data_IF_666743700526
#
_entry.id   IF_666743700526
#
_cell.length_a   1.000
_cell.length_b   1.000
_cell.length_c   1.000
_cell.angle_alpha   90.00
_cell.angle_beta   90.00
_cell.angle_gamma   90.00
#
_symmetry.space_group_name_H-M   'P 1'
#
loop_
_entity.id
_entity.type
_entity.pdbx_description
1 polymer ?
#
# COMPACT_ATOMS: atom_id res chain seq x y z
N UNK A 1 19.00 -0.95 30.03
CA UNK A 1 20.37 -1.24 29.17
C UNK A 1 19.05 -1.24 27.65
N UNK A 2 19.47 -1.07 26.65
CA UNK A 2 18.99 -1.24 25.36
C UNK A 2 19.20 -2.89 25.55
N UNK A 3 17.81 -3.73 25.19
CA UNK A 3 17.92 -5.20 25.16
C UNK A 3 18.84 -5.57 24.08
N UNK A 4 20.00 -6.25 24.12
CA UNK A 4 20.53 -6.67 23.17
C UNK A 4 19.98 -6.74 22.00
N UNK A 5 19.62 -6.52 20.90
CA UNK A 5 19.31 -6.94 19.64
C UNK A 5 19.77 -7.97 18.77
N UNK A 6 18.71 -8.68 19.11
CA UNK A 6 19.39 -10.03 18.89
C UNK A 6 18.72 -10.52 16.96
N UNK A 7 19.77 -11.52 16.33
CA UNK A 7 19.24 -12.03 15.36
C UNK A 7 18.11 -13.16 15.47
N UNK A 8 18.13 -13.32 14.46
CA UNK A 8 16.99 -14.84 13.97
C UNK A 8 17.85 -15.80 14.36
N UNK A 9 17.92 -17.12 14.62
CA UNK A 9 18.60 -18.25 14.70
C UNK A 9 19.12 -18.75 13.47
N UNK A 10 18.16 -18.50 11.91
CA UNK A 10 18.24 -18.62 10.82
C UNK A 10 19.10 -17.65 9.87
N UNK A 11 19.64 -17.17 11.01
CA UNK A 11 20.00 -15.82 10.02
C UNK A 11 20.97 -16.25 8.76
N UNK A 12 21.96 -17.23 9.47
CA UNK A 12 22.99 -17.74 8.91
C UNK A 12 22.63 -18.36 7.49
N UNK A 13 21.03 -18.91 7.11
CA UNK A 13 20.68 -19.35 6.47
C UNK A 13 20.08 -18.26 5.54
N UNK A 14 20.20 -17.31 5.36
CA UNK A 14 19.71 -16.43 4.57
C UNK A 14 20.58 -15.34 4.03
N UNK A 15 20.12 -15.62 1.85
CA UNK A 15 20.61 -14.96 0.87
C UNK A 15 21.02 -13.46 1.51
N UNK A 16 21.80 -13.06 0.87
CA UNK A 16 22.60 -11.68 1.21
C UNK A 16 21.90 -10.62 1.19
N UNK A 17 21.17 -10.37 0.28
CA UNK A 17 20.00 -9.48 0.24
C UNK A 17 19.00 -9.31 1.73
N UNK A 18 18.87 -10.61 2.23
CA UNK A 18 17.86 -10.61 3.27
C UNK A 18 18.47 -10.18 4.55
N UNK A 19 19.88 -10.68 4.30
CA UNK A 19 21.07 -10.41 5.53
C UNK A 19 21.37 -8.83 5.86
N UNK A 20 21.57 -8.33 4.93
CA UNK A 20 21.58 -6.74 5.04
C UNK A 20 20.48 -6.01 4.98
N UNK A 21 19.36 -6.99 4.96
CA UNK A 21 18.28 -5.48 5.19
C UNK A 21 17.87 -5.70 7.23
N UNK A 22 18.18 -7.54 7.44
CA UNK A 22 18.55 -7.56 9.13
C UNK A 22 19.46 -6.61 10.20
N UNK A 23 20.50 -6.99 9.19
CA UNK A 23 21.81 -5.75 9.33
C UNK A 23 21.13 -4.15 9.95
N UNK A 24 20.57 -3.89 8.62
CA UNK A 24 19.76 -2.34 8.22
C UNK A 24 19.28 -2.24 9.22
N UNK A 25 18.36 -3.35 9.56
CA UNK A 25 17.22 -2.61 10.53
C UNK A 25 17.87 -3.10 12.09
N UNK A 26 18.65 -3.59 12.53
CA UNK A 26 19.32 -4.09 13.84
C UNK A 26 19.88 -2.56 14.00
N UNK A 27 20.99 -1.91 12.97
CA UNK A 27 21.42 -0.72 13.31
C UNK A 27 20.92 0.51 13.60
N UNK A 28 19.42 -0.09 12.79
CA UNK A 28 18.45 1.50 12.96
C UNK A 28 18.18 1.13 14.56
N UNK A 29 17.76 -0.10 15.05
CA UNK A 29 17.26 -0.09 16.44
C UNK A 29 18.59 -0.07 17.55
N UNK A 30 19.45 -0.62 17.38
CA UNK A 30 20.80 -0.17 17.89
C UNK A 30 20.99 1.28 18.10
N UNK A 31 20.79 2.32 17.43
CA UNK A 31 21.49 3.63 17.21
C UNK A 31 20.10 4.11 17.68
N UNK A 32 18.79 3.48 18.60
CA UNK A 32 17.95 3.96 19.42
C UNK A 32 16.73 4.35 18.36
N UNK A 33 16.78 3.84 17.32
CA UNK A 33 15.24 3.72 17.03
C UNK A 33 14.01 2.91 16.79
N UNK A 34 13.15 3.45 16.88
CA UNK A 34 11.75 2.82 17.37
C UNK A 34 11.45 2.26 15.76
N UNK A 35 10.39 1.06 16.00
CA UNK A 35 9.90 0.98 14.54
C UNK A 35 8.49 0.39 15.04
N UNK A 36 7.48 0.76 14.23
CA UNK A 36 6.03 0.02 14.04
C UNK A 36 5.97 -0.42 13.03
N UNK A 37 5.29 -1.72 12.74
CA UNK A 37 4.88 -1.91 11.35
C UNK A 37 3.57 -1.76 11.31
N UNK A 38 2.79 -1.63 10.25
CA UNK A 38 1.33 -1.03 9.45
C UNK A 38 0.64 -2.24 8.67
N UNK A 39 0.14 -2.30 8.72
CA UNK A 39 -1.21 -3.37 7.45
C UNK A 39 -1.98 -3.06 6.89
N UNK A 40 -2.54 -1.18 7.33
CA UNK A 40 -3.23 -0.68 5.96
C UNK A 40 -3.09 0.57 5.97
N UNK A 41 -3.55 0.79 4.59
CA UNK A 41 -3.53 2.36 4.45
C UNK A 41 -4.45 3.15 5.40
N UNK A 42 -5.21 2.94 6.27
CA UNK A 42 -5.63 3.41 7.60
C UNK A 42 -4.71 3.79 8.85
N UNK A 43 -4.24 3.28 8.95
CA UNK A 43 -3.37 3.40 10.20
C UNK A 43 -3.01 4.99 9.86
N UNK A 44 -3.08 5.91 11.25
CA UNK A 44 -3.03 7.34 11.48
C UNK A 44 -1.41 7.39 11.59
N UNK A 45 -0.45 7.37 10.26
CA UNK A 45 0.87 7.30 10.47
C UNK A 45 1.72 8.85 11.09
N UNK A 46 0.76 9.63 11.30
CA UNK A 46 0.99 11.22 11.61
C UNK A 46 1.27 10.86 13.26
N UNK A 47 0.57 10.16 13.72
CA UNK A 47 0.26 9.41 15.53
C UNK A 47 1.87 9.50 15.53
N UNK A 48 2.36 8.25 14.86
CA UNK A 48 3.61 7.63 15.01
C UNK A 48 4.88 8.44 14.62
N UNK A 49 4.49 9.22 13.40
CA UNK A 49 5.55 10.28 13.17
C UNK A 49 5.81 11.23 14.67
N UNK A 50 4.66 11.66 15.03
CA UNK A 50 4.81 12.36 16.10
C UNK A 50 5.35 12.11 17.02
N UNK A 51 5.29 10.54 17.68
CA UNK A 51 5.72 10.32 18.19
C UNK A 51 7.28 9.54 18.31
N UNK A 52 8.05 9.96 17.40
CA UNK A 52 9.06 9.56 16.66
C UNK A 52 9.25 8.06 16.73
N UNK A 53 8.60 7.89 15.73
CA UNK A 53 8.25 6.28 15.67
C UNK A 53 8.16 5.96 13.94
N UNK A 54 9.32 4.98 13.59
CA UNK A 54 9.54 5.09 11.94
C UNK A 54 8.42 3.85 12.07
N UNK A 55 7.86 4.08 10.71
CA UNK A 55 7.15 3.03 9.94
C UNK A 55 7.22 2.16 9.10
N UNK A 56 6.79 0.91 8.66
CA UNK A 56 6.97 0.34 7.55
C UNK A 56 6.10 -0.61 7.61
N UNK A 57 6.12 -0.62 6.28
CA UNK A 57 4.52 -1.61 5.66
C UNK A 57 4.88 -2.93 5.65
N UNK A 58 3.95 -3.52 6.43
CA UNK A 58 4.18 -4.99 6.61
C UNK A 58 3.18 -6.19 5.91
N UNK A 59 2.90 -5.49 4.72
CA UNK A 59 1.59 -6.15 3.77
C UNK A 59 2.11 -7.38 2.92
N UNK A 60 2.36 -8.39 2.97
CA UNK A 60 3.23 -9.82 2.14
C UNK A 60 2.87 -9.63 1.18
N UNK A 61 3.79 -10.03 -0.05
CA UNK A 61 4.13 -9.46 -0.95
C UNK A 61 4.57 -10.85 -1.68
N UNK A 62 4.85 -12.34 -1.31
CA UNK A 62 5.69 -13.35 -1.31
C UNK A 62 5.01 -14.74 -1.33
N UNK A 63 4.55 -15.27 -2.18
CA UNK A 63 4.67 -16.56 -1.58
C UNK A 63 5.14 -17.61 -0.96
N UNK A 64 6.48 -16.95 -0.77
CA UNK A 64 7.37 -18.18 0.02
C UNK A 64 7.13 -18.54 1.05
N UNK A 65 6.54 -17.88 1.91
CA UNK A 65 5.60 -18.41 3.39
C UNK A 65 4.14 -18.50 3.44
N UNK A 66 3.70 -18.52 2.20
CA UNK A 66 2.29 -19.50 2.54
C UNK A 66 2.00 -20.36 2.75
N UNK A 67 2.85 -21.75 2.73
CA UNK A 67 3.15 -23.17 3.29
C UNK A 67 2.92 -22.76 4.57
N UNK A 68 4.13 -22.24 4.86
CA UNK A 68 4.52 -22.04 6.53
C UNK A 68 2.84 -21.53 7.10
N UNK A 69 2.00 -20.62 6.67
CA UNK A 69 1.15 -19.53 7.11
C UNK A 69 -0.26 -20.93 7.24
N UNK A 70 -0.14 -21.81 6.23
CA UNK A 70 -1.79 -22.76 6.02
C UNK A 70 -1.57 -23.76 7.17
N UNK A 71 -0.55 -24.33 7.58
CA UNK A 71 -0.70 -24.52 8.76
C UNK A 71 -1.54 -24.28 9.85
N UNK A 72 -1.70 -23.15 9.83
CA UNK A 72 -2.82 -22.16 11.18
C UNK A 72 -3.75 -21.77 10.15
N UNK A 73 -3.57 -21.23 9.31
CA UNK A 73 -4.79 -20.44 8.63
C UNK A 73 -5.21 -21.11 7.30
N UNK A 74 -6.27 -20.72 7.10
CA UNK A 74 -7.10 -21.48 6.03
C UNK A 74 -6.30 -21.47 4.43
N UNK A 75 -6.15 -22.42 3.92
CA UNK A 75 -5.89 -22.08 2.65
C UNK A 75 -6.45 -21.23 1.45
N UNK A 76 -7.89 -21.15 1.24
CA UNK A 76 -8.69 -20.27 0.75
C UNK A 76 -8.71 -18.63 1.09
N UNK A 77 -7.76 -18.37 2.11
CA UNK A 77 -7.28 -16.87 2.37
C UNK A 77 -6.64 -16.34 1.66
N UNK A 78 -7.14 -15.22 1.48
CA UNK A 78 -6.41 -14.20 0.80
C UNK A 78 -4.64 -14.15 0.85
N UNK A 79 -3.93 -14.23 -0.53
CA UNK A 79 -2.14 -14.61 -0.14
C UNK A 79 -1.34 -13.40 1.05
N UNK A 80 -2.24 -12.15 0.71
CA UNK A 80 -1.05 -11.11 1.17
C UNK A 80 -1.11 -11.06 2.82
N UNK A 81 -2.67 -12.09 3.51
CA UNK A 81 -2.37 -12.67 4.61
C UNK A 81 -1.95 -13.41 5.02
N UNK A 82 -1.89 -14.45 4.32
CA UNK A 82 -1.08 -15.29 4.31
C UNK A 82 0.62 -15.11 4.35
N UNK A 83 1.03 -14.88 3.35
CA UNK A 83 2.22 -13.90 3.47
C UNK A 83 2.48 -13.24 4.64
N UNK A 84 1.63 -12.38 4.70
CA UNK A 84 1.90 -11.51 6.20
C UNK A 84 2.23 -12.11 7.52
N UNK A 85 1.52 -13.22 8.02
CA UNK A 85 1.20 -14.39 9.01
C UNK A 85 2.75 -14.84 9.24
N UNK A 86 2.52 -15.59 7.49
CA UNK A 86 3.49 -16.62 6.96
C UNK A 86 5.21 -15.95 7.37
N UNK A 87 5.11 -14.98 7.44
CA UNK A 87 6.77 -13.74 7.23
C UNK A 87 6.85 -13.71 8.68
N UNK A 88 5.64 -13.61 9.91
CA UNK A 88 5.49 -13.28 11.23
C UNK A 88 6.25 -14.79 12.08
N UNK A 89 5.33 -15.74 11.59
CA UNK A 89 5.56 -17.22 11.83
C UNK A 89 6.69 -17.57 11.76
N UNK A 90 7.80 -17.38 10.59
CA UNK A 90 8.73 -18.12 10.30
C UNK A 90 10.17 -17.17 10.58
N UNK A 91 10.13 -16.05 11.25
CA UNK A 91 11.03 -15.08 11.49
C UNK A 91 12.29 -14.66 10.42
N UNK A 92 11.37 -14.69 9.47
CA UNK A 92 12.11 -14.33 7.52
C UNK A 92 12.31 -13.08 7.17
N UNK A 93 11.15 -11.74 8.04
CA UNK A 93 11.19 -11.12 7.36
C UNK A 93 11.15 -9.90 8.81
N UNK A 94 12.54 -9.05 8.13
CA UNK A 94 13.62 -8.39 9.24
C UNK A 94 12.70 -6.99 10.09
N UNK A 95 11.66 -6.52 9.00
CA UNK A 95 11.01 -5.54 9.82
C UNK A 95 9.42 -6.03 10.36
N UNK A 96 9.34 -7.64 10.50
CA UNK A 96 8.34 -7.73 11.18
C UNK A 96 8.65 -8.02 12.30
N UNK A 97 10.29 -8.97 12.67
CA UNK A 97 11.29 -8.83 13.84
C UNK A 97 11.15 -7.95 14.24
N UNK A 98 11.99 -7.41 13.98
CA UNK A 98 12.14 -6.08 15.01
C UNK A 98 11.12 -4.98 14.94
N UNK A 99 9.80 -5.05 14.82
CA UNK A 99 9.02 -4.15 15.04
C UNK A 99 8.84 -4.19 16.25
N UNK A 100 8.76 -2.79 17.28
CA UNK A 100 8.06 -2.82 18.44
C UNK A 100 6.51 -3.14 18.63
N UNK A 101 6.03 -2.63 17.55
CA UNK A 101 4.65 -3.01 17.54
C UNK A 101 3.95 -3.15 16.54
N UNK A 102 2.82 -3.91 16.04
CA UNK A 102 2.13 -3.88 14.98
C UNK A 102 1.20 -3.13 14.48
N UNK A 103 0.00 -2.37 13.48
CA UNK A 103 -0.56 -1.36 13.86
C UNK A 103 -1.37 -2.58 12.23
N UNK A 104 -3.22 -2.76 13.22
CA UNK A 104 -4.26 -3.61 12.48
C UNK A 104 -4.75 -2.89 12.52
N UNK A 105 -6.23 -3.12 11.45
CA UNK A 105 -7.30 -2.22 11.52
C UNK A 105 -8.87 -3.40 11.33
N UNK A 106 -9.50 -3.23 11.79
CA UNK A 106 -10.92 -4.32 10.95
C UNK A 106 -11.43 -3.97 10.03
N UNK A 107 -10.23 -4.39 8.84
CA UNK A 107 -10.86 -4.06 7.45
C UNK A 107 -11.57 -5.43 7.11
N UNK A 108 -11.08 -6.21 6.07
CA UNK A 108 -12.07 -7.27 6.17
C UNK A 108 -11.37 -8.43 7.05
N UNK A 109 -12.15 -9.31 7.08
CA UNK A 109 -12.50 -10.94 8.03
C UNK A 109 -11.38 -11.55 7.94
N UNK A 110 -10.25 -11.24 7.22
CA UNK A 110 -9.12 -12.22 7.25
C UNK A 110 -8.27 -11.54 8.24
N UNK A 111 -7.99 -10.01 7.86
CA UNK A 111 -7.46 -9.62 8.26
C UNK A 111 -7.39 -9.68 9.96
N UNK A 112 -8.72 -9.10 10.31
CA UNK A 112 -9.42 -8.47 11.72
C UNK A 112 -8.95 -10.64 12.61
N UNK A 113 -9.46 -11.42 12.01
CA UNK A 113 -9.15 -12.88 12.50
C UNK A 113 -7.72 -13.23 12.54
N UNK A 114 -7.01 -12.48 11.59
CA UNK A 114 -5.40 -13.23 11.55
C UNK A 114 -4.66 -12.05 12.56
N UNK A 115 -4.98 -11.11 12.91
CA UNK A 115 -4.39 -10.08 13.86
C UNK A 115 -4.37 -10.49 15.81
N UNK A 116 -5.68 -11.41 15.82
CA UNK A 116 -5.82 -12.20 16.97
C UNK A 116 -4.45 -13.23 17.00
N UNK A 117 -4.34 -13.91 15.85
CA UNK A 117 -3.22 -15.06 16.11
C UNK A 117 -1.83 -14.52 15.95
N UNK A 118 -1.58 -12.81 15.05
CA UNK A 118 -0.87 -12.02 14.58
C UNK A 118 0.26 -11.86 16.28
N UNK A 119 -0.88 -11.64 16.72
CA UNK A 119 -0.31 -10.95 18.78
C UNK A 119 0.21 -12.07 19.88
N UNK A 120 -0.05 -13.46 19.13
CA UNK A 120 0.60 -14.55 20.02
C UNK A 120 2.58 -14.20 19.19
N UNK A 121 2.48 -13.76 18.46
CA UNK A 121 4.13 -13.53 17.71
C UNK A 121 4.45 -11.91 17.97
N UNK A 122 3.92 -11.35 18.01
CA UNK A 122 4.64 -9.91 18.10
C UNK A 122 2.80 -9.34 18.03
N UNK A 123 3.58 -8.14 19.00
CA UNK A 123 2.41 -7.01 19.75
C UNK A 123 1.59 -6.43 18.70
N UNK A 124 0.34 -6.71 18.95
CA UNK A 124 -0.89 -5.93 17.82
C UNK A 124 -1.59 -5.14 18.09
N UNK A 125 -1.50 -4.09 18.02
CA UNK A 125 -2.74 -3.03 18.37
C UNK A 125 -3.50 -2.54 17.11
N UNK A 126 -4.73 -3.17 17.15
CA UNK A 126 -6.11 -3.42 16.02
C UNK A 126 -6.75 -1.96 16.42
N UNK A 127 -6.90 -1.10 15.71
CA UNK A 127 -8.19 0.05 15.62
C UNK A 127 -9.37 -0.58 14.70
N UNK A 128 -10.33 -0.10 15.72
CA UNK A 128 -11.50 -0.51 14.74
C UNK A 128 -12.22 0.32 13.97
N UNK A 129 -11.84 0.08 12.69
CA UNK A 129 -12.13 0.97 11.70
C UNK A 129 -13.86 0.67 11.30
N UNK A 130 -14.58 2.26 10.99
CA UNK A 130 -16.08 1.91 11.08
C UNK A 130 -15.66 1.02 9.47
N UNK A 131 -17.20 0.38 9.25
CA UNK A 131 -17.64 0.63 7.75
C UNK A 131 -18.42 1.00 6.09
N UNK A 132 -18.09 2.61 7.15
CA UNK A 132 -18.98 3.71 6.04
C UNK A 132 -18.43 4.75 6.41
N UNK A 133 -18.63 5.71 5.76
CA UNK A 133 -18.10 6.85 5.99
C UNK A 133 -19.22 8.05 5.08
N UNK A 134 -20.59 7.31 5.18
CA UNK A 134 -21.86 8.15 4.46
C UNK A 134 -22.41 9.12 5.96
N UNK A 135 -22.09 8.31 6.87
CA UNK A 135 -22.88 9.09 8.36
C UNK A 135 -21.94 10.05 9.62
N UNK A 136 -22.19 10.48 9.87
CA UNK A 136 -21.59 11.67 10.94
C UNK A 136 -21.21 10.87 12.13
N UNK A 137 -21.46 9.35 12.52
CA UNK A 137 -21.12 9.42 13.76
C UNK A 137 -20.17 8.00 13.50
N UNK A 138 -19.45 7.56 12.24
CA UNK A 138 -18.81 7.00 11.96
C UNK A 138 -17.49 8.18 11.41
N UNK A 139 -17.01 9.02 11.67
CA UNK A 139 -16.19 9.97 11.71
C UNK A 139 -16.08 10.33 13.19
N UNK A 140 -17.34 10.52 14.10
CA UNK A 140 -16.97 10.78 15.38
C UNK A 140 -16.17 9.42 15.91
N UNK A 141 -16.90 8.10 15.20
CA UNK A 141 -16.34 7.14 16.59
C UNK A 141 -14.49 6.55 15.80
N UNK A 142 -14.46 6.96 14.68
CA UNK A 142 -13.15 7.00 14.15
C UNK A 142 -11.99 7.96 14.75
N UNK A 143 -12.51 9.27 14.67
CA UNK A 143 -12.17 10.09 15.84
C UNK A 143 -11.44 9.42 17.11
N UNK A 144 -12.14 8.98 18.02
CA UNK A 144 -11.89 8.60 18.83
C UNK A 144 -11.34 6.99 19.19
N UNK A 145 -11.00 6.20 18.22
CA UNK A 145 -10.62 5.33 18.07
C UNK A 145 -8.60 5.97 17.48
N UNK A 146 -8.52 7.12 16.66
CA UNK A 146 -7.35 7.08 16.48
C UNK A 146 -6.48 8.09 17.88
N UNK A 147 -7.62 8.48 18.78
CA UNK A 147 -7.07 9.26 20.05
C UNK A 147 -7.25 8.30 20.73
N UNK A 148 -7.72 7.09 20.98
CA UNK A 148 -7.56 6.24 21.91
C UNK A 148 -6.09 5.56 21.22
N UNK A 149 -5.64 5.35 20.19
CA UNK A 149 -4.63 5.21 19.53
C UNK A 149 -3.77 5.96 19.70
N UNK A 150 -3.44 7.16 19.82
CA UNK A 150 -2.63 7.94 20.18
C UNK A 150 -2.41 8.11 21.68
N UNK A 151 -3.24 7.60 22.93
CA UNK A 151 -2.89 7.36 24.06
C UNK A 151 -2.26 6.58 23.96
N UNK A 152 -2.29 4.91 23.45
CA UNK A 152 -1.65 4.11 23.53
C UNK A 152 -0.37 4.45 23.31
N UNK A 153 0.09 4.62 22.25
CA UNK A 153 1.17 5.14 21.83
C UNK A 153 1.98 5.84 22.73
N UNK A 154 1.31 6.92 23.54
CA UNK A 154 2.26 8.29 24.54
C UNK A 154 2.52 7.03 26.00
N UNK A 155 1.88 6.42 26.16
CA UNK A 155 1.81 5.03 27.48
C UNK A 155 2.89 4.02 27.02
N UNK A 156 3.31 3.76 25.39
CA UNK A 156 3.63 2.40 25.18
C UNK A 156 5.13 3.00 25.57
N UNK A 157 5.34 4.13 24.52
CA UNK A 157 6.88 4.56 24.70
C UNK A 157 7.23 5.56 25.76
N UNK A 158 6.23 6.28 26.64
CA UNK A 158 6.77 7.15 27.63
C UNK A 158 6.94 8.49 27.15
N UNK A 159 5.84 9.18 25.57
CA UNK A 159 6.38 10.17 25.10
C UNK A 159 4.81 10.81 24.88
N UNK A 160 5.16 12.30 24.74
CA UNK A 160 4.17 13.42 24.36
C UNK A 160 3.97 13.55 22.97
N UNK A 161 2.47 13.17 22.63
CA UNK A 161 2.51 13.74 21.23
C UNK A 161 1.80 15.28 21.26
N UNK A 162 1.99 16.11 21.13
CA UNK A 162 1.52 17.32 21.33
C UNK A 162 0.70 18.04 19.68
N UNK A 163 0.09 19.04 19.64
CA UNK A 163 -0.71 19.52 18.39
C UNK A 163 0.55 19.55 17.51
N UNK A 164 0.93 20.44 18.13
CA UNK A 164 2.76 20.46 17.04
C UNK A 164 3.55 20.05 16.47
N UNK A 165 3.13 17.97 17.03
CA UNK A 165 4.13 17.52 16.43
C UNK A 165 3.25 16.97 15.85
N UNK A 166 1.72 16.81 16.25
CA UNK A 166 1.50 16.34 14.72
C UNK A 166 1.16 17.26 13.71
N UNK A 167 1.09 18.62 13.37
CA UNK A 167 1.10 19.25 12.48
C UNK A 167 2.12 18.99 11.72
N UNK A 168 3.47 18.82 12.28
CA UNK A 168 5.06 18.45 11.21
C UNK A 168 4.65 17.68 10.74
N UNK A 169 4.09 16.54 11.70
CA UNK A 169 3.99 15.12 11.27
C UNK A 169 2.53 15.16 9.49
N UNK A 170 1.89 15.63 9.78
CA UNK A 170 0.69 15.85 8.81
C UNK A 170 1.45 16.73 7.61
N UNK A 171 2.82 17.89 8.07
CA UNK A 171 3.45 18.98 6.59
C UNK A 171 4.33 17.78 6.29
N UNK A 172 4.85 16.85 7.01
CA UNK A 172 6.12 16.25 6.54
C UNK A 172 5.30 14.91 5.19
N UNK A 173 3.93 14.13 5.84
CA UNK A 173 3.34 12.97 4.89
C UNK A 173 2.63 14.06 3.95
N UNK A 174 2.13 14.82 3.96
CA UNK A 174 1.68 15.75 2.80
C UNK A 174 2.58 16.05 2.14
N UNK A 175 3.97 16.59 2.06
CA UNK A 175 5.05 16.40 1.22
C UNK A 175 4.99 15.05 0.66
N UNK A 176 4.95 13.94 1.47
CA UNK A 176 5.30 12.77 0.75
C UNK A 176 4.61 12.33 -0.42
N UNK A 177 2.52 12.93 0.02
CA UNK A 177 1.33 12.74 -0.81
C UNK A 177 1.68 13.44 -1.90
N UNK A 178 2.20 14.42 -1.87
CA UNK A 178 2.78 15.59 -3.04
C UNK A 178 3.73 14.38 -3.75
N UNK A 179 4.59 14.05 -3.40
CA UNK A 179 5.68 13.64 -4.09
C UNK A 179 5.17 12.41 -4.88
N UNK A 180 4.63 11.34 -4.12
CA UNK A 180 3.51 10.25 -5.10
C UNK A 180 2.71 10.56 -6.35
N UNK A 181 1.91 11.50 -5.79
CA UNK A 181 0.86 12.34 -6.81
C UNK A 181 1.70 12.78 -8.21
N UNK A 182 3.09 13.40 -7.61
CA UNK A 182 3.72 14.14 -8.79
C UNK A 182 4.83 12.88 -9.60
N UNK A 183 4.91 11.71 -9.36
CA UNK A 183 5.48 10.67 -9.77
C UNK A 183 4.56 9.79 -10.27
N UNK A 184 3.15 9.99 -9.94
CA UNK A 184 2.41 8.67 -10.93
C UNK A 184 1.88 10.19 -12.08
N UNK A 185 2.06 11.54 -11.97
CA UNK A 185 1.64 12.06 -13.25
C UNK A 185 2.70 12.16 -14.11
N UNK A 186 3.92 11.82 -13.65
CA UNK A 186 4.73 11.37 -15.12
C UNK A 186 4.02 10.55 -16.36
N UNK A 187 3.10 9.75 -16.33
CA UNK A 187 2.54 9.00 -16.57
C UNK A 187 1.09 9.80 -17.02
N UNK A 188 1.10 11.19 -16.85
CA UNK A 188 0.07 11.87 -17.90
C UNK A 188 0.28 11.91 -19.38
N UNK A 189 1.92 12.36 -19.18
CA UNK A 189 2.24 12.41 -20.59
C UNK A 189 1.69 11.55 -21.47
N UNK A 190 2.21 11.97 -22.80
CA UNK A 190 1.93 11.33 -24.24
C UNK A 190 2.83 11.24 -25.42
N UNK A 191 3.83 10.06 -25.32
CA UNK A 191 3.83 8.93 -24.78
C UNK A 191 4.30 9.12 -23.22
N UNK A 192 4.29 8.17 -21.94
CA UNK A 192 4.40 8.80 -20.96
C UNK A 192 6.05 8.57 -20.18
N UNK A 193 6.04 9.48 -19.81
CA UNK A 193 7.76 9.77 -18.77
C UNK A 193 8.56 8.65 -18.84
N UNK A 194 7.83 7.43 -18.27
CA UNK A 194 8.22 6.06 -17.79
C UNK A 194 7.28 4.85 -17.65
N UNK A 195 7.87 4.08 -17.17
CA UNK A 195 7.16 2.47 -17.77
C UNK A 195 6.54 2.62 -15.77
N UNK A 196 5.37 2.13 -15.98
CA UNK A 196 4.57 2.20 -14.93
C UNK A 196 4.90 0.78 -14.01
N UNK A 197 5.53 -0.16 -14.24
CA UNK A 197 5.88 -1.05 -13.54
C UNK A 197 7.34 -0.74 -12.63
N UNK A 198 8.00 0.50 -13.37
CA UNK A 198 8.70 1.57 -12.01
C UNK A 198 8.28 1.95 -11.02
N UNK A 199 7.24 2.62 -11.48
CA UNK A 199 6.60 3.48 -10.32
C UNK A 199 5.61 2.41 -8.84
N UNK A 200 5.37 1.46 -9.40
CA UNK A 200 4.92 0.24 -8.57
C UNK A 200 5.61 0.23 -8.01
N UNK A 201 7.66 -0.34 -8.42
CA UNK A 201 8.32 -0.50 -8.17
C UNK A 201 8.77 0.11 -6.49
N UNK A 202 8.82 1.51 -7.04
CA UNK A 202 9.30 2.60 -5.88
C UNK A 202 8.01 2.67 -4.87
N UNK A 203 6.60 2.46 -5.38
CA UNK A 203 5.90 2.55 -4.53
C UNK A 203 6.22 1.19 -3.25
N UNK A 204 6.42 0.38 -3.91
CA UNK A 204 6.77 -1.22 -2.99
C UNK A 204 7.64 -0.35 -2.55
N UNK A 205 9.24 -0.11 -3.05
CA UNK A 205 10.55 -0.48 -2.07
C UNK A 205 10.06 1.11 -0.81
N UNK A 206 9.21 2.00 -1.23
CA UNK A 206 8.86 3.02 -0.39
C UNK A 206 8.33 2.82 1.21
N UNK A 207 7.61 1.35 0.85
CA UNK A 207 7.33 0.80 2.76
C UNK A 207 8.13 0.48 3.56
N UNK A 208 9.65 0.76 2.82
CA UNK A 208 10.74 -0.11 3.90
C UNK A 208 11.61 1.45 4.24
N UNK A 209 11.02 2.23 3.68
CA UNK A 209 11.70 3.59 4.66
C UNK A 209 11.09 3.90 5.88
N UNK A 210 12.18 4.36 6.66
CA UNK A 210 12.29 4.89 8.14
C UNK A 210 12.03 5.84 8.19
N UNK A 211 12.53 6.96 7.44
CA UNK A 211 11.90 8.31 7.27
C UNK A 211 11.09 8.64 6.10
N UNK A 212 9.81 8.97 6.48
CA UNK A 212 8.66 9.78 4.81
C UNK A 212 9.69 10.75 3.97
N UNK A 213 10.51 11.88 4.85
CA UNK A 213 10.22 12.92 4.60
C UNK A 213 12.08 12.27 3.24
N UNK A 214 12.84 11.34 3.64
CA UNK A 214 14.12 11.03 2.92
C UNK A 214 13.25 9.91 1.50
N UNK A 215 12.12 9.51 1.63
CA UNK A 215 11.09 8.86 0.64
C UNK A 215 10.83 10.22 -0.25
N UNK A 216 10.08 11.10 0.44
CA UNK A 216 10.10 12.15 -0.70
C UNK A 216 10.95 12.55 -1.04
N UNK A 217 12.18 12.58 -0.83
CA UNK A 217 13.27 13.81 -1.40
C UNK A 217 13.54 12.35 -2.59
N UNK A 218 13.73 11.38 -2.03
CA UNK A 218 13.81 10.14 -3.34
C UNK A 218 12.66 10.36 -4.95
N UNK A 219 11.80 10.66 -4.36
CA UNK A 219 10.40 10.74 -5.50
C UNK A 219 10.78 12.02 -6.38
N UNK A 220 10.83 13.46 -5.30
CA UNK A 220 11.01 14.58 -5.61
C UNK A 220 12.37 14.28 -6.96
N UNK A 221 13.16 13.86 -6.88
CA UNK A 221 14.25 13.49 -7.75
C UNK A 221 14.23 12.90 -8.63
N UNK A 222 13.78 11.85 -8.30
CA UNK A 222 13.51 10.76 -9.72
C UNK A 222 12.20 11.34 -10.48
N UNK A 223 11.49 12.15 -10.04
CA UNK A 223 10.65 12.90 -11.18
C UNK A 223 11.61 14.23 -11.70
N UNK A 224 12.37 14.69 -10.95
CA UNK A 224 12.72 15.87 -12.23
C UNK A 224 13.71 15.53 -13.14
N UNK A 225 14.38 14.28 -12.75
CA UNK A 225 15.15 13.40 -13.59
C UNK A 225 14.54 13.00 -15.02
N UNK A 226 13.52 12.42 -14.48
CA UNK A 226 12.33 11.86 -15.57
C UNK A 226 11.92 12.98 -16.47
N UNK A 227 11.36 14.51 -15.60
CA UNK A 227 10.95 15.38 -16.31
C UNK A 227 12.32 15.87 -16.96
N UNK A 228 13.37 16.23 -16.71
CA UNK A 228 14.68 16.66 -17.46
C UNK A 228 15.06 15.58 -18.57
N UNK A 229 15.35 14.22 -18.43
CA UNK A 229 15.22 13.33 -19.65
C UNK A 229 14.36 13.74 -20.68
N UNK A 230 12.70 13.79 -20.67
CA UNK A 230 11.85 14.12 -21.47
C UNK A 230 11.98 15.44 -22.22
N UNK A 231 12.32 16.13 -21.71
CA UNK A 231 12.59 17.52 -22.30
C UNK A 231 13.80 17.76 -23.28
N UNK A 232 14.68 16.87 -22.91
CA UNK A 232 15.92 16.23 -23.92
C UNK A 232 15.94 15.29 -25.50
N UNK A 233 14.36 15.24 -24.88
CA UNK A 233 14.11 14.28 -26.12
C UNK A 233 13.71 12.80 -25.84
N UNK A 234 14.23 11.90 -24.90
CA UNK A 234 14.02 11.00 -24.71
C UNK A 234 12.44 10.02 -24.25
N UNK A 235 11.80 8.99 -24.97
CA UNK A 235 11.06 8.56 -24.92
C UNK A 235 11.00 7.06 -24.99
N UNK A 236 11.24 7.01 -23.38
CA UNK A 236 11.44 5.50 -22.93
C UNK A 236 9.60 4.10 -23.49
N UNK A 237 8.54 4.55 -23.34
CA UNK A 237 7.67 4.21 -24.02
C UNK A 237 6.94 4.56 -24.98
N UNK A 238 6.87 3.86 -25.61
CA UNK A 238 6.55 4.01 -27.14
C UNK A 238 5.10 4.88 -26.63
N UNK A 239 4.83 5.37 -28.24
CA UNK A 239 3.68 6.54 -28.29
C UNK A 239 2.41 5.47 -28.88
N UNK A 240 2.73 4.30 -29.23
CA UNK A 240 1.94 3.18 -29.95
C UNK A 240 1.37 2.25 -28.38
N UNK A 241 2.00 2.80 -26.94
CA UNK A 241 1.29 1.44 -25.88
C UNK A 241 0.26 1.92 -25.27
N UNK A 242 -0.87 0.67 -25.28
CA UNK A 242 -1.79 1.06 -25.11
C UNK A 242 -1.94 1.45 -23.00
N UNK A 243 -2.49 2.65 -22.91
CA UNK A 243 -2.85 2.94 -21.85
C UNK A 243 -3.77 2.52 -20.97
N UNK A 244 -2.85 1.56 -19.85
CA UNK A 244 -3.87 0.55 -18.73
C UNK A 244 -4.30 1.17 -17.73
N UNK A 245 -6.01 1.60 -17.15
CA UNK A 245 -5.39 0.86 -15.53
C UNK A 245 -5.31 -0.01 -15.17
N UNK A 246 -4.74 -0.46 -13.41
CA UNK A 246 -4.78 -1.26 -13.08
C UNK A 246 -5.61 -0.99 -11.57
N UNK A 247 -6.79 -1.39 -11.26
CA UNK A 247 -7.34 -1.36 -10.26
C UNK A 247 -7.80 -2.26 -9.36
N UNK A 248 -8.24 -2.36 -7.83
CA UNK A 248 -8.58 -3.66 -7.08
C UNK A 248 -7.90 -3.54 -5.79
N UNK A 249 -7.32 -4.80 -5.62
CA UNK A 249 -6.31 -5.06 -4.67
C UNK A 249 -4.81 -4.40 -4.52
N UNK A 250 -3.83 -4.76 -3.42
CA UNK A 250 -2.69 -4.11 -3.57
C UNK A 250 -1.88 -5.14 -4.76
N UNK A 251 -0.78 -4.45 -5.66
CA UNK A 251 -0.19 -4.86 -6.54
C UNK A 251 0.75 -5.31 -6.19
N UNK A 252 2.02 -5.00 -4.87
CA UNK A 252 2.83 -5.13 -4.86
C UNK A 252 3.47 -6.99 -5.05
N UNK A 253 2.53 -7.85 -4.65
CA UNK A 253 2.62 -9.28 -4.75
C UNK A 253 2.66 -9.70 -6.19
N UNK A 254 2.55 -8.80 -6.89
CA UNK A 254 1.83 -8.96 -8.58
C UNK A 254 2.43 -8.16 -9.54
N UNK A 255 3.30 -7.71 -9.26
CA UNK A 255 4.21 -6.47 -10.11
C UNK A 255 4.36 -7.86 -11.42
N UNK A 256 5.43 -8.52 -10.67
CA UNK A 256 6.35 -9.22 -12.27
C UNK A 256 5.17 -10.16 -13.01
N UNK A 257 3.71 -10.35 -12.47
CA UNK A 257 2.98 -11.85 -12.64
C UNK A 257 2.14 -10.50 -13.97
N UNK A 258 1.70 -10.06 -13.30
CA UNK A 258 0.60 -8.74 -14.03
C UNK A 258 1.01 -7.73 -14.55
N UNK A 259 2.17 -6.83 -14.17
CA UNK A 259 2.47 -5.54 -14.23
C UNK A 259 3.48 -5.80 -15.65
N UNK A 260 4.21 -6.54 -15.40
CA UNK A 260 5.36 -6.69 -16.46
C UNK A 260 4.96 -7.33 -17.87
N UNK A 261 3.89 -8.04 -17.50
CA UNK A 261 3.25 -8.77 -18.58
C UNK A 261 1.85 -8.02 -19.11
N UNK A 262 1.44 -6.95 -18.65
CA UNK A 262 1.05 -5.93 -19.40
C UNK A 262 1.93 -5.01 -20.49
N UNK A 263 3.40 -4.77 -19.87
CA UNK A 263 4.06 -3.96 -20.46
C UNK A 263 5.17 -4.86 -21.83
N UNK A 264 5.22 -5.90 -21.63
CA UNK A 264 6.13 -6.50 -22.40
C UNK A 264 5.10 -6.76 -23.41
N UNK A 265 3.36 -6.95 -23.08
CA UNK A 265 2.27 -7.64 -24.17
C UNK A 265 2.48 -6.02 -25.13
N UNK A 266 2.53 -4.85 -25.22
CA UNK A 266 2.79 -3.42 -25.81
C UNK A 266 1.70 -2.60 -24.93
N UNK A 267 1.44 -2.79 -23.25
CA UNK A 267 0.49 -1.99 -22.52
C UNK A 267 1.71 -0.76 -22.16
N UNK A 268 1.72 -0.19 -21.19
CA UNK A 268 1.54 1.13 -20.47
C UNK A 268 0.67 0.93 -19.53
N UNK A 269 1.25 0.75 -18.13
CA UNK A 269 0.64 1.21 -16.77
C UNK A 269 0.17 2.43 -16.51
N UNK A 270 -0.24 3.52 -16.91
CA UNK A 270 -0.48 5.08 -16.75
C UNK A 270 -1.51 5.03 -15.35
N UNK A 271 -2.19 4.46 -14.70
CA UNK A 271 -2.62 4.80 -13.19
C UNK A 271 -2.71 3.42 -12.88
N UNK A 272 -2.00 3.38 -11.27
CA UNK A 272 -2.20 1.91 -10.09
C UNK A 272 -2.88 2.90 -9.03
N UNK A 273 -4.12 2.48 -8.99
CA UNK A 273 -5.45 2.83 -8.62
C UNK A 273 -5.39 1.99 -7.34
N UNK A 274 -4.07 1.88 -6.53
CA UNK A 274 -3.99 0.74 -5.23
C UNK A 274 -3.85 1.53 -4.05
N UNK A 275 -4.05 0.96 -3.01
CA UNK A 275 -3.95 1.55 -1.73
C UNK A 275 -2.29 2.50 -1.40
N UNK A 276 -1.11 2.35 -1.90
CA UNK A 276 0.21 2.67 -1.44
C UNK A 276 0.23 3.81 -3.09
N UNK A 277 -1.01 4.19 -3.91
CA UNK A 277 -0.84 5.12 -4.84
C UNK A 277 -1.32 6.25 -4.80
N UNK A 278 -2.04 6.64 -5.79
CA UNK A 278 -2.91 8.08 -5.83
C UNK A 278 -4.38 7.99 -4.70
N UNK A 279 -5.08 6.73 -4.55
CA UNK A 279 -5.92 6.86 -3.74
C UNK A 279 -6.20 6.88 -2.46
N UNK A 280 -4.74 7.01 -1.93
CA UNK A 280 -4.59 7.37 -0.51
C UNK A 280 -3.52 8.79 -0.77
N UNK A 281 -3.34 8.72 -1.47
CA UNK A 281 -2.33 10.08 -1.31
C UNK A 281 -2.71 11.28 -2.07
N UNK A 282 -3.79 11.60 -2.72
CA UNK A 282 -4.33 12.67 -3.59
C UNK A 282 -5.32 13.75 -2.50
N UNK A 283 -5.45 13.21 -0.93
CA UNK A 283 -6.02 13.55 -0.04
C UNK A 283 -4.97 14.58 0.87
N UNK A 284 -5.01 15.94 1.02
CA UNK A 284 -3.99 16.52 1.98
C UNK A 284 -4.70 16.10 3.46
N UNK A 285 -3.93 16.47 4.60
CA UNK A 285 -4.38 16.98 5.50
C UNK A 285 -4.62 18.60 5.50
N UNK A 286 -5.28 19.44 5.98
CA UNK A 286 -4.91 20.68 6.55
C UNK A 286 -4.24 20.76 7.51
N UNK A 287 -3.06 21.43 7.82
CA UNK A 287 -2.12 21.23 8.67
C UNK A 287 -2.24 22.62 9.77
N UNK A 288 -3.14 23.46 9.51
CA UNK A 288 -3.89 24.64 10.16
C UNK A 288 -5.27 24.19 10.61
N UNK A 289 -5.75 23.24 10.57
CA UNK A 289 -7.45 22.93 10.64
C UNK A 289 -7.30 23.27 12.52
N UNK A 290 -8.54 23.26 12.81
CA UNK A 290 -8.65 23.97 14.34
C UNK A 290 -8.41 22.71 15.23
N UNK A 291 -8.70 21.19 14.90
CA UNK A 291 -8.44 20.13 15.75
C UNK A 291 -7.64 19.32 14.59
N UNK A 292 -6.13 19.07 14.51
CA UNK A 292 -5.43 18.19 13.88
C UNK A 292 -5.71 17.27 14.16
N UNK A 293 -6.01 16.72 14.83
CA UNK A 293 -6.19 14.91 14.91
C UNK A 293 -7.80 14.41 13.98
N UNK A 294 -8.28 15.78 14.50
CA UNK A 294 -9.86 15.33 13.59
C UNK A 294 -9.37 15.21 12.03
N UNK A 295 -8.60 16.15 11.86
CA UNK A 295 -7.96 16.56 10.40
C UNK A 295 -7.61 15.07 9.94
N UNK A 296 -6.46 14.32 10.35
CA UNK A 296 -5.93 13.25 10.43
C UNK A 296 -6.80 12.52 10.49
N UNK A 297 -7.61 12.22 11.36
CA UNK A 297 -8.67 11.02 11.30
C UNK A 297 -9.66 10.93 10.36
N UNK A 298 -9.92 12.25 10.03
CA UNK A 298 -11.05 12.17 9.02
C UNK A 298 -10.47 12.01 7.31
N UNK A 299 -9.22 12.32 7.01
CA UNK A 299 -8.55 12.20 5.83
C UNK A 299 -8.38 10.48 5.48
N UNK A 300 -7.99 9.87 6.82
CA UNK A 300 -7.78 8.44 6.58
C UNK A 300 -9.43 7.68 6.07
N UNK A 301 -10.58 8.37 7.47
CA UNK A 301 -11.47 7.09 6.80
C UNK A 301 -12.11 7.82 5.55
N UNK A 302 -11.93 8.71 4.78
CA UNK A 302 -12.20 9.36 3.75
C UNK A 302 -11.50 8.05 2.31
N UNK A 303 -11.00 7.36 2.53
CA UNK A 303 -10.04 6.29 1.99
C UNK A 303 -11.03 5.71 1.54
N UNK A 304 -11.00 5.70 -0.10
CA UNK A 304 -12.91 4.44 -0.67
C UNK A 304 -11.74 3.59 -1.00
N UNK A 305 -11.93 2.26 -0.12
CA UNK A 305 -11.34 0.71 -0.34
C UNK A 305 -12.62 0.35 -0.24
N UNK A 306 -12.76 -0.77 -0.88
CA UNK A 306 -13.84 -1.54 -0.58
C UNK A 306 -14.17 -2.24 0.77
N UNK A 307 -13.82 -2.35 1.49
CA UNK A 307 -14.39 -2.67 2.46
C UNK A 307 -15.61 -1.28 2.87
N UNK A 308 -15.61 -0.12 3.00
CA UNK A 308 -16.28 0.71 2.90
C UNK A 308 -17.87 0.52 2.39
N UNK A 309 -19.12 0.48 3.01
CA UNK A 309 -20.33 0.58 2.06
C UNK A 309 -21.18 1.79 2.67
N UNK A 310 -21.93 2.34 1.26
CA UNK A 310 -21.40 2.06 -0.14
C UNK A 310 -20.05 2.46 -0.16
N UNK A 311 -19.48 2.27 -1.57
CA UNK A 311 -18.46 2.78 -1.50
C UNK A 311 -18.48 3.83 -2.95
N UNK A 312 -19.87 4.73 -3.47
CA UNK A 312 -19.69 5.05 -4.40
C UNK A 312 -18.32 6.45 -4.89
N UNK A 313 -17.64 6.86 -3.45
CA UNK A 313 -16.13 7.42 -4.30
C UNK A 313 -15.36 6.80 -5.08
N UNK A 314 -15.77 5.47 -4.72
CA UNK A 314 -14.15 4.76 -5.77
C UNK A 314 -14.67 4.27 -7.26
N UNK A 315 -16.07 4.59 -7.32
CA UNK A 315 -16.16 4.41 -8.37
C UNK A 315 -16.47 6.20 -9.77
N UNK A 316 -16.34 7.00 -8.38
CA UNK A 316 -16.27 8.38 -9.11
C UNK A 316 -14.85 8.76 -9.35
N UNK A 317 -13.93 7.93 -8.52
CA UNK A 317 -12.08 8.13 -8.76
C UNK A 317 -12.10 7.41 -9.74
N UNK A 318 -12.00 5.99 -10.34
CA UNK A 318 -11.93 5.43 -11.16
C UNK A 318 -12.33 6.55 -12.31
N UNK A 319 -13.39 6.82 -12.40
CA UNK A 319 -13.97 7.90 -13.90
C UNK A 319 -12.64 8.55 -14.00
N UNK A 320 -13.02 9.79 -12.79
CA UNK A 320 -12.14 10.89 -12.62
C UNK A 320 -10.41 10.11 -13.49
N UNK A 321 -9.41 9.39 -13.05
CA UNK A 321 -8.62 8.77 -12.91
C UNK A 321 -8.53 8.50 -14.70
N UNK A 322 -9.33 7.59 -14.80
CA UNK A 322 -9.23 7.16 -16.36
C UNK A 322 -9.60 8.59 -17.20
N UNK A 323 -9.87 9.69 -16.76
CA UNK A 323 -9.93 10.56 -17.81
C UNK A 323 -8.56 11.51 -17.83
N UNK A 324 -8.32 11.40 -16.29
CA UNK A 324 -7.02 12.02 -16.37
C UNK A 324 -5.97 11.46 -16.86
N UNK A 325 -5.80 10.18 -17.04
CA UNK A 325 -4.89 9.60 -17.50
C UNK A 325 -4.87 9.16 -18.85
N UNK A 326 -5.86 9.66 -19.68
CA UNK A 326 -6.25 8.89 -21.15
C UNK A 326 -6.46 7.45 -21.30
N UNK A 327 -6.62 6.83 -20.18
CA UNK A 327 -6.95 4.95 -20.24
C UNK A 327 -7.91 4.88 -21.36
N UNK A 328 -7.33 3.52 -21.67
CA UNK A 328 -8.16 2.89 -23.18
C UNK A 328 -8.54 1.02 -22.51
N UNK A 329 -7.75 0.72 -21.63
CA UNK A 329 -8.28 -0.52 -20.94
C UNK A 329 -8.06 -0.33 -19.26
N UNK A 330 -8.79 -1.32 -18.31
CA UNK A 330 -8.82 -1.48 -16.84
C UNK A 330 -8.88 -2.56 -16.97
N UNK A 331 -8.30 -3.26 -15.67
CA UNK A 331 -7.81 -4.42 -15.83
C UNK A 331 -7.63 -4.36 -14.05
N UNK A 332 -9.06 -5.16 -13.46
CA UNK A 332 -9.25 -5.24 -11.88
C UNK A 332 -8.40 -6.61 -11.66
N UNK A 333 -7.57 -6.47 -10.20
CA UNK A 333 -6.64 -7.39 -10.32
C UNK A 333 -7.22 -7.71 -8.82
N UNK A 334 -7.77 -8.48 -8.47
CA UNK A 334 -7.97 -9.48 -7.32
C UNK A 334 -7.91 -10.51 -6.92
N UNK A 335 -7.06 -10.42 -5.22
CA UNK A 335 -6.12 -11.37 -4.72
C UNK A 335 -7.18 -12.69 -4.27
N UNK A 336 -7.21 -13.58 -4.39
CA UNK A 336 -8.03 -15.22 -4.77
C UNK A 336 -8.41 -14.75 -2.99
N UNK A 337 -9.68 -15.10 -2.50
CA UNK A 337 -10.48 -14.83 -1.22
C UNK A 337 -10.09 -13.41 -0.77
N UNK A 338 -10.09 -12.53 -1.15
CA UNK A 338 -10.48 -11.06 -1.16
C UNK A 338 -12.05 -10.46 -1.76
N UNK A 339 -12.54 -11.01 -0.64
CA UNK A 339 -14.12 -10.79 -0.99
C UNK A 339 -14.83 -9.65 -1.36
N UNK A 340 -14.21 -8.50 -0.38
CA UNK A 340 -14.26 -6.76 -0.80
C UNK A 340 -14.31 -6.47 -2.04
N UNK A 341 -12.99 -6.41 -2.75
CA UNK A 341 -12.92 -6.10 -3.74
C UNK A 341 -13.63 -7.42 -4.93
N UNK A 342 -13.63 -8.16 -4.81
CA UNK A 342 -14.10 -9.54 -6.25
C UNK A 342 -15.93 -8.85 -6.02
N UNK A 343 -16.58 -8.99 -4.91
CA UNK A 343 -17.90 -8.72 -5.22
C UNK A 343 -18.15 -6.96 -5.46
N UNK A 344 -17.72 -6.22 -4.55
CA UNK A 344 -17.33 -4.51 -6.08
C UNK A 344 -16.69 -4.36 -7.25
N UNK A 345 -15.87 -5.42 -7.41
CA UNK A 345 -15.50 -5.56 -9.26
C UNK A 345 -16.73 -5.46 -9.86
N UNK A 346 -17.86 -6.26 -9.84
CA UNK A 346 -19.11 -6.13 -10.45
C UNK A 346 -19.94 -4.76 -10.36
N UNK A 347 -19.90 -3.74 -9.60
CA UNK A 347 -19.67 -2.08 -9.94
C UNK A 347 -19.10 -1.66 -11.07
N UNK A 348 -17.40 -2.39 -10.02
CA UNK A 348 -16.84 -1.82 -11.55
C UNK A 348 -16.72 -1.63 -12.85
N UNK A 349 -16.94 -3.22 -13.31
CA UNK A 349 -17.39 -3.82 -14.75
C UNK A 349 -19.02 -2.82 -15.07
N UNK A 350 -19.60 -2.72 -14.51
CA UNK A 350 -20.94 -1.77 -14.71
C UNK A 350 -20.67 -0.51 -15.25
N UNK A 351 -19.65 -0.17 -14.24
CA UNK A 351 -19.13 1.46 -14.56
C UNK A 351 -18.38 1.98 -16.20
N UNK A 352 -17.52 0.77 -16.18
CA UNK A 352 -16.66 0.58 -17.31
C UNK A 352 -17.56 0.42 -18.45
N UNK A 353 -19.03 -0.49 -18.58
CA UNK A 353 -19.45 -0.82 -19.30
C UNK A 353 -20.01 0.59 -19.72
N UNK A 354 -20.44 1.13 -18.76
CA UNK A 354 -21.22 2.31 -19.22
C UNK A 354 -20.44 3.80 -19.67
N UNK A 355 -19.48 3.62 -19.43
CA UNK A 355 -18.05 4.38 -20.13
C UNK A 355 -17.42 3.93 -21.43
N UNK A 356 -18.09 2.49 -22.43
CA UNK A 356 -17.41 2.04 -23.07
C UNK A 356 -15.85 1.66 -22.83
N UNK A 357 -15.38 1.62 -21.72
CA UNK A 357 -14.22 1.31 -21.16
C UNK A 357 -14.21 -0.16 -21.50
N UNK A 358 -13.08 -0.74 -22.21
CA UNK A 358 -12.85 -2.03 -22.36
C UNK A 358 -12.48 -2.41 -20.68
N UNK A 359 -12.54 -4.01 -20.18
CA UNK A 359 -12.77 -3.96 -18.64
C UNK A 359 -12.15 -5.72 -18.26
N UNK A 360 -10.99 -5.86 -18.15
CA UNK A 360 -11.02 -7.27 -17.33
C UNK A 360 -10.67 -7.63 -16.11
N UNK A 361 -11.48 -8.57 -15.48
CA UNK A 361 -10.84 -8.91 -14.32
C UNK A 361 -10.24 -10.38 -13.56
N UNK A 362 -9.24 -9.95 -13.27
CA UNK A 362 -8.15 -11.25 -13.07
C UNK A 362 -8.53 -11.41 -11.62
N UNK A 363 -8.56 -12.70 -10.95
CA UNK A 363 -8.43 -13.40 -9.88
C UNK A 363 -6.71 -14.30 -9.93
N UNK A 364 -6.23 -14.38 -8.66
CA UNK A 364 -4.98 -14.36 -8.85
C UNK A 364 -4.52 -14.78 -7.12
N UNK A 365 -3.06 -15.52 -7.22
CA UNK A 365 -2.10 -15.46 -5.80
C UNK A 365 -0.98 -15.18 -6.59
N UNK A 366 -0.50 -15.15 -5.40
CA UNK A 366 1.23 -14.79 -5.24
C UNK A 366 1.79 -15.67 -5.70
N UNK A 367 1.44 -17.39 -6.55
CA UNK A 367 2.50 -18.60 -6.83
C UNK A 367 2.35 -18.03 -8.23
N UNK A 368 3.25 -18.70 -9.30
CA UNK A 368 3.07 -19.18 -10.74
C UNK A 368 2.70 -20.14 -10.85
N UNK A 369 1.24 -20.65 -10.32
CA UNK A 369 0.84 -21.62 -10.86
C UNK A 369 -0.07 -21.35 -12.03
N UNK A 370 -0.69 -19.83 -12.77
CA UNK A 370 -1.50 -19.66 -12.93
C UNK A 370 -0.65 -18.49 -14.21
N UNK A 371 0.64 -17.99 -13.92
CA UNK A 371 1.39 -17.31 -14.47
C UNK A 371 1.22 -17.05 -16.23
N UNK A 372 1.27 -18.49 -16.55
CA UNK A 372 0.40 -18.81 -18.00
C UNK A 372 -0.72 -18.51 -18.97
N UNK A 373 -1.32 -18.74 -17.85
CA UNK A 373 -3.02 -18.13 -18.19
C UNK A 373 -3.26 -17.02 -18.23
N UNK A 374 -2.70 -16.21 -17.11
CA UNK A 374 -2.62 -14.88 -17.06
C UNK A 374 -1.75 -14.11 -18.24
N UNK A 375 -0.84 -14.45 -18.40
CA UNK A 375 0.13 -14.21 -20.11
C UNK A 375 -1.20 -14.01 -21.11
N UNK A 376 -1.44 -14.83 -21.21
CA UNK A 376 -2.39 -15.32 -22.29
C UNK A 376 -3.45 -14.72 -22.33
N UNK A 377 -3.82 -14.26 -21.62
CA UNK A 377 -5.15 -13.27 -21.10
C UNK A 377 -5.18 -12.12 -21.03
N UNK A 378 -3.71 -11.34 -20.66
CA UNK A 378 -3.47 -10.25 -20.66
C UNK A 378 -3.22 -9.71 -22.21
N UNK A 379 -2.25 -10.76 -22.49
CA UNK A 379 -2.00 -10.27 -24.22
C UNK A 379 -2.98 -10.20 -24.93
N UNK A 380 -3.94 -10.88 -24.96
CA UNK A 380 -5.22 -11.04 -26.05
C UNK A 380 -6.05 -9.71 -25.51
N UNK A 381 -6.34 -9.43 -24.42
CA UNK A 381 -6.55 -8.23 -23.64
C UNK A 381 -6.37 -7.39 -24.46
N UNK A 382 -4.77 -7.20 -24.51
CA UNK A 382 -4.08 -5.45 -24.98
C UNK A 382 -4.14 -5.63 -26.56
N UNK A 383 -4.28 -6.92 -27.15
CA UNK A 383 -4.13 -6.99 -29.01
C UNK A 383 -5.25 -6.48 -28.84
N UNK A 384 -6.75 -6.36 -28.15
CA UNK A 384 -7.66 -6.05 -28.65
C UNK A 384 -8.34 -4.89 -28.63
N UNK A 385 -7.22 -3.75 -27.58
CA UNK A 385 -7.66 -2.51 -27.58
C UNK A 385 -6.62 -1.61 -28.98
#
# INVERSE_FOLDING_TARGET
MPDTVTLPKTFDEYNDTRKANFMRVKEFKEGGGRLAGYLCSYAPLEVLDAAGVSSVGLCGTSDETVEAAETVLPRGLCPLIKSTYGFALTDKCPYTYFSDLIIGETTCDGKKKMYELLDDIKHTYVLRLPNGHDRAYEFDAWYDEVKLFKEHIEELLGVEVTEEKLRDAARKRNRLRQAVIDQAELQVSEPPMTWGCEIMSSALAGTFYFDCGEYAASLERSVAEHKAAYEAGERPVPSTAKRIMITGCPTGGVIKKIGEVIEKSGGVIVCNDSCNGERTSRMMIDPEAPDILRAISDHYLKINCAVMTPNQGRLDSIRDLCDKYHVVGVIDNVLTGCHPFNVEGSLVERLCDGMGMPYMKLETDYSDGDSGQLSTRIAAFIEML
#
